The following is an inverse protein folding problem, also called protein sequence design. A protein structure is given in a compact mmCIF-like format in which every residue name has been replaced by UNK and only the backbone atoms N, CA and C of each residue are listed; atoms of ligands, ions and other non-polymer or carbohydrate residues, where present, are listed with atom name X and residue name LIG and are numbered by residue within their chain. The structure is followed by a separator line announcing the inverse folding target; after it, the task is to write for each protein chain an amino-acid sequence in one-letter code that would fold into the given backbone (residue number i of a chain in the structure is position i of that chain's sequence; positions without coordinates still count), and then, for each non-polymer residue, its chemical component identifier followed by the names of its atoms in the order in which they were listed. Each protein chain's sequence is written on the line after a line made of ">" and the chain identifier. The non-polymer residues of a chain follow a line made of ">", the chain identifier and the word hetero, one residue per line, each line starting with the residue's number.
data_IF_455706593941
#
_entry.id   IF_455706593941
#
_cell.length_a   1.000
_cell.length_b   1.000
_cell.length_c   1.000
_cell.angle_alpha   90.00
_cell.angle_beta   90.00
_cell.angle_gamma   90.00
#
_symmetry.space_group_name_H-M   'P 1'
#
loop_
_entity.id
_entity.type
_entity.pdbx_description
1 polymer ?
#
# COMPACT_ATOMS: atom_id res chain seq x y z
N UNK A 1 6.18 11.93 -16.88
CA UNK A 1 6.11 11.24 -15.38
C UNK A 1 4.48 11.21 -15.09
N UNK A 2 4.26 10.85 -14.40
CA UNK A 2 3.29 11.05 -13.77
C UNK A 2 3.03 11.55 -12.26
N UNK A 3 2.33 12.48 -12.17
CA UNK A 3 2.45 13.16 -10.61
C UNK A 3 1.21 12.04 -9.90
N UNK A 4 1.21 12.87 -8.44
CA UNK A 4 0.29 12.25 -7.79
C UNK A 4 -1.52 12.89 -8.28
N UNK A 5 -2.51 12.67 -7.30
CA UNK A 5 -3.79 13.07 -8.18
C UNK A 5 -4.33 14.53 -7.57
N UNK A 6 -4.52 15.81 -8.23
CA UNK A 6 -4.92 17.05 -7.63
C UNK A 6 -5.46 17.10 -6.83
N UNK A 7 -5.04 17.78 -5.77
CA UNK A 7 -5.61 18.00 -4.17
C UNK A 7 -5.33 17.01 -3.04
N UNK A 8 -4.56 16.09 -3.78
CA UNK A 8 -3.43 15.11 -2.32
C UNK A 8 -2.31 16.41 -2.04
N UNK A 9 -1.94 16.35 -0.84
CA UNK A 9 -1.14 16.74 -0.31
C UNK A 9 0.48 16.33 -0.88
N UNK A 10 0.47 15.20 -1.59
CA UNK A 10 1.88 15.09 -1.52
C UNK A 10 1.83 15.64 -3.35
N UNK A 11 1.15 15.90 -3.78
CA UNK A 11 1.01 16.72 -5.47
C UNK A 11 1.49 17.70 -5.51
N UNK A 12 1.54 18.89 -4.52
CA UNK A 12 2.75 19.78 -4.25
C UNK A 12 3.57 20.10 -4.40
N UNK A 13 3.92 18.74 -3.23
CA UNK A 13 5.43 18.51 -3.19
C UNK A 13 6.44 17.89 -4.06
N UNK A 14 5.75 16.87 -4.72
CA UNK A 14 6.24 15.89 -6.18
C UNK A 14 6.17 16.68 -7.38
N UNK A 15 5.52 18.20 -7.34
CA UNK A 15 5.73 19.18 -8.53
C UNK A 15 6.98 19.87 -8.06
N UNK A 16 6.90 20.44 -6.87
CA UNK A 16 8.36 21.25 -6.09
C UNK A 16 9.79 19.92 -6.75
N UNK A 17 9.57 18.75 -6.26
CA UNK A 17 10.53 18.05 -6.85
C UNK A 17 10.76 18.01 -7.93
N UNK A 18 9.98 17.89 -8.96
CA UNK A 18 10.06 17.66 -10.70
C UNK A 18 10.75 19.28 -10.68
N UNK A 19 10.58 20.32 -9.88
CA UNK A 19 11.17 21.61 -10.59
C UNK A 19 12.43 21.79 -9.65
N UNK A 20 12.95 21.33 -8.70
CA UNK A 20 14.12 21.35 -7.90
C UNK A 20 15.00 20.36 -8.24
N UNK A 21 14.78 19.09 -9.02
CA UNK A 21 15.75 18.08 -9.73
C UNK A 21 15.39 18.76 -11.31
N UNK A 22 15.35 19.72 -11.65
CA UNK A 22 15.25 20.09 -12.99
C UNK A 22 14.55 18.95 -14.20
N UNK A 23 14.07 18.65 -13.94
CA UNK A 23 13.21 17.66 -14.36
C UNK A 23 11.87 18.21 -15.55
N UNK A 24 11.77 19.42 -15.27
CA UNK A 24 10.53 20.19 -16.17
C UNK A 24 11.88 20.57 -17.54
N UNK A 25 13.20 20.56 -17.51
CA UNK A 25 13.56 20.29 -18.99
C UNK A 25 13.33 19.63 -19.50
N UNK A 26 13.16 18.04 -19.48
CA UNK A 26 13.25 17.14 -20.32
C UNK A 26 12.13 16.02 -20.50
N UNK A 27 10.61 16.47 -19.40
CA UNK A 27 10.01 15.97 -18.94
C UNK A 27 8.91 16.51 -18.65
N UNK A 28 7.76 16.07 -19.17
CA UNK A 28 6.46 17.01 -18.94
C UNK A 28 5.91 15.97 -17.57
N UNK A 29 5.17 16.62 -16.32
CA UNK A 29 4.69 16.54 -15.29
C UNK A 29 3.19 16.47 -15.70
N UNK A 30 2.76 15.48 -15.60
CA UNK A 30 1.23 14.78 -15.78
C UNK A 30 0.19 14.44 -14.60
N UNK A 31 -0.79 15.29 -14.03
CA UNK A 31 -1.67 15.12 -12.88
C UNK A 31 -2.67 13.93 -13.43
N UNK A 32 -3.09 13.03 -13.32
CA UNK A 32 -3.54 12.02 -13.43
C UNK A 32 -5.04 12.73 -12.42
N UNK A 33 -6.00 12.66 -13.54
CA UNK A 33 -7.60 13.25 -12.40
C UNK A 33 -8.04 12.25 -11.58
N UNK A 34 -7.30 10.93 -11.63
CA UNK A 34 -7.69 9.95 -10.69
C UNK A 34 -7.00 8.46 -10.38
N UNK A 35 -6.96 7.94 -9.42
CA UNK A 35 -6.35 7.08 -9.25
C UNK A 35 -6.54 5.94 -10.09
N UNK A 36 -7.11 5.50 -10.77
CA UNK A 36 -7.57 4.66 -11.81
C UNK A 36 -7.08 5.23 -13.33
N UNK A 37 -7.14 6.26 -13.45
CA UNK A 37 -6.34 6.77 -14.72
C UNK A 37 -4.67 6.76 -14.25
N UNK A 38 -4.09 6.77 -12.99
CA UNK A 38 -2.72 6.54 -13.10
C UNK A 38 -2.53 5.03 -13.13
N UNK A 39 -3.33 4.21 -12.17
CA UNK A 39 -3.01 2.96 -12.14
C UNK A 39 -2.89 2.52 -13.67
N UNK A 40 -4.06 2.89 -14.39
CA UNK A 40 -4.57 2.15 -15.74
C UNK A 40 -3.03 2.65 -16.74
N UNK A 41 -2.41 3.64 -16.39
CA UNK A 41 -1.32 4.67 -17.33
C UNK A 41 0.21 3.31 -16.84
N UNK A 42 0.33 3.32 -15.73
CA UNK A 42 1.38 2.04 -15.01
C UNK A 42 1.10 0.83 -15.60
N UNK A 43 -0.29 0.08 -15.70
CA UNK A 43 -0.28 -0.70 -16.44
C UNK A 43 -0.22 -1.44 -17.88
N UNK A 44 -1.17 -0.49 -18.43
CA UNK A 44 -0.63 -0.31 -19.97
C UNK A 44 0.92 0.43 -20.24
N UNK A 45 1.93 1.06 -19.66
CA UNK A 45 3.39 0.69 -19.87
C UNK A 45 3.64 -0.16 -19.64
N UNK A 46 3.23 -1.01 -18.73
CA UNK A 46 4.26 -2.22 -18.19
C UNK A 46 3.77 -3.68 -19.06
N UNK A 47 2.42 -3.46 -19.29
CA UNK A 47 1.99 -4.43 -20.50
C UNK A 47 2.79 -4.06 -21.76
N UNK A 48 3.09 -3.28 -22.24
CA UNK A 48 3.66 -2.64 -23.55
C UNK A 48 5.18 -3.17 -23.67
N UNK A 49 5.76 -3.17 -22.58
CA UNK A 49 7.15 -3.11 -22.30
C UNK A 49 7.57 -1.37 -22.21
N UNK A 50 7.13 -0.65 -22.26
CA UNK A 50 7.62 0.48 -21.94
C UNK A 50 7.77 1.46 -20.81
N UNK A 51 8.80 2.46 -20.86
CA UNK A 51 9.05 2.89 -19.23
C UNK A 51 7.83 4.03 -19.14
N UNK A 52 8.02 3.65 -17.70
CA UNK A 52 6.63 4.59 -16.85
C UNK A 52 7.41 5.34 -15.39
N UNK A 53 7.51 6.56 -14.96
CA UNK A 53 7.69 6.48 -13.83
C UNK A 53 6.59 7.90 -13.31
N UNK A 54 6.65 7.74 -12.72
CA UNK A 54 5.68 8.46 -11.82
C UNK A 54 4.98 8.26 -10.04
N UNK A 55 4.12 8.85 -9.87
CA UNK A 55 3.63 8.20 -8.26
C UNK A 55 2.71 7.35 -7.97
N UNK A 56 2.97 6.27 -7.03
CA UNK A 56 2.69 5.30 -6.64
C UNK A 56 2.99 5.15 -5.09
N UNK A 57 1.78 4.67 -4.44
CA UNK A 57 2.01 4.67 -2.62
C UNK A 57 1.59 2.77 -2.77
N UNK A 58 2.03 2.41 -1.63
CA UNK A 58 1.91 1.30 -1.04
C UNK A 58 1.34 1.09 0.09
N UNK A 59 0.22 -0.29 0.56
CA UNK A 59 0.13 -1.05 -0.38
C UNK A 59 -1.10 -0.76 -1.33
N UNK A 60 -1.10 -1.34 -2.63
CA UNK A 60 -2.19 -0.77 -3.37
C UNK A 60 -2.32 -2.48 -4.47
N UNK A 61 -3.80 -2.76 -4.93
CA UNK A 61 -3.46 -3.79 -5.94
C UNK A 61 -2.66 -3.61 -7.38
N UNK A 62 -2.26 -2.66 -7.85
CA UNK A 62 -1.10 -2.38 -8.38
C UNK A 62 0.35 -2.86 -8.28
N UNK A 63 0.68 -2.51 -7.44
CA UNK A 63 1.71 -2.42 -6.32
C UNK A 63 2.12 -4.48 -6.00
N UNK A 64 1.15 -5.34 -5.74
CA UNK A 64 1.34 -6.13 -5.76
C UNK A 64 0.67 -7.12 -7.31
N UNK A 65 0.80 -6.62 -8.34
CA UNK A 65 0.47 -6.76 -9.65
C UNK A 65 1.77 -6.83 -10.25
N UNK A 66 2.21 -5.36 -10.02
CA UNK A 66 3.30 -4.94 -11.34
C UNK A 66 4.62 -5.19 -9.93
N UNK A 67 5.97 -5.37 -10.36
CA UNK A 67 7.44 -5.72 -10.14
C UNK A 67 7.99 -4.05 -10.45
N UNK A 68 7.58 -3.16 -9.23
CA UNK A 68 7.80 -1.51 -9.00
C UNK A 68 9.22 -1.44 -8.94
N UNK A 69 9.86 -1.18 -9.17
CA UNK A 69 11.36 -0.20 -8.01
C UNK A 69 11.18 1.18 -8.05
N UNK A 70 11.44 1.18 -6.64
CA UNK A 70 11.38 2.34 -6.22
C UNK A 70 12.82 3.60 -6.33
N UNK A 71 12.77 4.66 -6.39
CA UNK A 71 13.58 5.13 -7.32
C UNK A 71 14.25 6.06 -5.66
N UNK A 72 15.41 5.63 -5.55
CA UNK A 72 16.30 6.37 -4.56
C UNK A 72 16.09 7.65 -4.31
N UNK A 73 16.17 8.41 -3.38
CA UNK A 73 16.49 9.66 -3.31
C UNK A 73 17.23 9.70 -1.69
N UNK A 74 17.60 11.50 -1.37
CA UNK A 74 18.21 12.01 -0.47
C UNK A 74 16.81 11.40 1.03
N UNK A 75 17.44 10.55 2.24
CA UNK A 75 16.94 10.29 3.64
C UNK A 75 15.86 11.46 3.75
N UNK A 76 14.62 10.67 4.29
CA UNK A 76 13.74 11.91 4.92
C UNK A 76 14.09 12.89 5.76
N UNK A 77 13.90 14.05 5.71
CA UNK A 77 14.22 14.96 6.44
C UNK A 77 12.53 16.22 6.88
N UNK A 78 11.86 16.13 7.42
CA UNK A 78 10.48 16.94 7.29
C UNK A 78 10.88 18.38 6.12
N UNK A 79 11.87 19.25 6.88
CA UNK A 79 11.45 20.58 6.09
C UNK A 79 12.10 20.09 4.61
N UNK A 80 12.97 19.59 3.88
CA UNK A 80 13.65 18.99 3.19
C UNK A 80 12.72 18.84 2.40
N UNK A 81 11.54 17.81 2.99
CA UNK A 81 10.71 16.81 1.82
C UNK A 81 9.39 17.88 1.41
N UNK A 82 9.78 18.55 2.86
CA UNK A 82 8.20 19.85 2.49
C UNK A 82 8.88 20.70 0.89
N UNK A 83 9.99 21.12 1.09
CA UNK A 83 10.90 21.20 -0.38
C UNK A 83 11.00 20.99 -1.40
N UNK A 84 10.57 19.45 -1.37
CA UNK A 84 10.61 18.18 -2.53
C UNK A 84 12.42 17.73 -2.76
N UNK A 85 12.90 17.47 -1.93
CA UNK A 85 14.54 17.50 -1.46
C UNK A 85 14.80 15.98 -0.97
N UNK A 86 13.93 15.21 -1.03
CA UNK A 86 14.40 13.86 -0.12
C UNK A 86 13.18 12.92 0.04
N UNK A 87 12.81 12.24 0.21
CA UNK A 87 12.12 10.64 0.03
C UNK A 87 10.73 11.04 0.81
N UNK A 88 9.83 10.76 0.51
CA UNK A 88 8.71 10.47 1.48
C UNK A 88 9.01 9.82 3.22
N UNK A 89 7.96 10.01 3.68
CA UNK A 89 8.34 9.27 5.46
C UNK A 89 7.60 7.98 4.90
N UNK A 90 8.21 7.00 5.04
CA UNK A 90 7.57 6.00 5.67
C UNK A 90 6.86 5.82 7.10
N UNK A 91 5.37 5.46 6.91
CA UNK A 91 4.12 5.68 7.85
C UNK A 91 3.83 4.20 8.40
N UNK A 92 4.10 4.51 9.67
CA UNK A 92 3.57 2.82 10.28
C UNK A 92 1.99 2.94 10.41
N UNK A 93 1.24 2.15 9.95
CA UNK A 93 0.27 1.38 10.48
C UNK A 93 0.36 0.75 11.93
N UNK A 94 -0.55 1.36 12.46
CA UNK A 94 -1.19 0.70 13.84
C UNK A 94 -2.45 0.70 14.24
N UNK A 95 -3.24 0.25 15.02
CA UNK A 95 -4.38 -0.31 15.36
C UNK A 95 -4.30 0.07 16.52
N UNK A 96 -5.41 1.69 16.46
CA UNK A 96 -5.79 2.26 17.48
C UNK A 96 -6.55 1.73 18.25
N UNK A 97 -7.29 1.69 19.61
CA UNK A 97 -8.98 0.86 20.38
C UNK A 97 -8.72 1.95 21.63
N UNK A 98 -9.92 2.41 21.53
CA UNK A 98 -10.58 3.04 22.42
C UNK A 98 -9.66 2.30 24.33
N UNK A 99 -9.14 3.53 25.12
CA UNK A 99 -8.50 2.85 26.24
C UNK A 99 -9.45 1.61 27.33
N UNK A 100 -11.00 2.00 27.35
CA UNK A 100 -11.31 0.83 27.78
C UNK A 100 -11.93 -0.47 27.29
N UNK A 101 -11.18 -0.33 25.82
CA UNK A 101 -11.59 -1.78 25.54
C UNK A 101 -10.82 -3.22 25.59
N UNK A 102 -9.65 -2.82 26.06
CA UNK A 102 -8.67 -4.10 26.69
C UNK A 102 -9.48 -5.00 27.76
N UNK A 103 -10.16 -4.12 28.72
CA UNK A 103 -10.73 -3.94 29.72
C UNK A 103 -12.23 -4.88 29.43
N UNK A 104 -12.86 -4.20 28.49
CA UNK A 104 -14.51 -5.14 27.64
C UNK A 104 -14.03 -6.06 27.15
N UNK A 105 -12.85 -6.61 26.29
CA UNK A 105 -12.96 -7.61 25.24
C UNK A 105 -11.56 -7.73 25.59
N UNK A 106 -11.09 -8.53 27.07
CA UNK A 106 -9.24 -9.02 26.75
C UNK A 106 -9.11 -9.54 25.78
N UNK A 107 -9.58 -11.08 25.52
CA UNK A 107 -9.29 -12.20 24.57
C UNK A 107 -9.44 -11.32 22.76
N UNK A 108 -10.05 -11.05 22.36
CA UNK A 108 -9.90 -9.85 21.17
C UNK A 108 -9.21 -9.10 20.82
N UNK A 109 -8.37 -8.21 22.51
CA UNK A 109 -7.08 -7.29 23.01
C UNK A 109 -5.89 -8.41 22.34
N UNK A 110 -5.67 -8.97 23.33
CA UNK A 110 -4.70 -10.05 22.79
C UNK A 110 -4.46 -10.42 21.56
N UNK A 111 -5.42 -10.95 20.74
CA UNK A 111 -5.87 -11.10 19.00
C UNK A 111 -5.45 -9.78 18.18
N UNK A 112 -5.72 -8.86 18.40
CA UNK A 112 -5.32 -7.23 18.19
C UNK A 112 -3.91 -7.48 18.15
N UNK A 113 -3.16 -7.82 19.41
CA UNK A 113 -1.81 -7.32 20.14
C UNK A 113 -0.77 -8.33 19.16
N UNK A 114 -1.24 -9.13 18.93
CA UNK A 114 -0.50 -10.44 17.49
C UNK A 114 -0.42 -10.10 16.02
N UNK A 115 -1.84 -9.30 15.69
CA UNK A 115 -2.40 -9.21 14.57
C UNK A 115 -1.23 -8.33 13.91
N UNK A 116 -1.07 -8.80 12.54
CA UNK A 116 0.48 -8.15 12.31
C UNK A 116 0.45 -8.38 10.58
N UNK A 117 0.56 -7.42 9.71
CA UNK A 117 0.36 -7.39 8.37
C UNK A 117 1.78 -6.80 7.37
N UNK A 118 2.07 -6.85 6.22
CA UNK A 118 2.82 -6.08 5.39
C UNK A 118 2.32 -5.41 4.24
N UNK A 119 3.20 -4.37 3.87
CA UNK A 119 2.70 -4.06 2.61
C UNK A 119 2.30 -4.51 1.53
N UNK A 120 3.40 -5.70 1.66
CA UNK A 120 3.40 -6.82 0.54
C UNK A 120 2.42 -7.80 0.98
N UNK A 121 2.18 -8.35 1.87
CA UNK A 121 0.71 -9.13 2.03
C UNK A 121 -0.23 -8.32 1.90
N UNK A 122 -0.77 -7.22 1.96
CA UNK A 122 -1.50 -6.18 2.08
C UNK A 122 -2.18 -6.57 0.19
N UNK A 123 -0.73 -6.12 -0.26
CA UNK A 123 -0.75 -5.65 -1.95
C UNK A 123 -1.27 -7.23 -2.67
N UNK A 124 -0.54 -7.97 -2.35
CA UNK A 124 -1.18 -9.35 -2.56
C UNK A 124 -2.50 -9.53 -3.15
N UNK A 125 -2.96 -9.63 -1.94
CA UNK A 125 -4.93 -9.59 -1.65
C UNK A 125 -5.40 -9.18 -2.38
N UNK A 126 -5.02 -7.70 -2.63
CA UNK A 126 -5.39 -6.67 -3.14
C UNK A 126 -5.29 -6.87 -4.43
N UNK A 127 -4.49 -7.51 -4.95
CA UNK A 127 -4.06 -8.16 -6.38
C UNK A 127 -4.75 -8.80 -6.89
N UNK A 128 -5.13 -9.90 -6.22
CA UNK A 128 -5.77 -10.99 -6.15
C UNK A 128 -7.44 -10.91 -6.02
N UNK A 129 -8.22 -10.05 -5.58
CA UNK A 129 -9.08 -9.37 -5.41
C UNK A 129 -9.39 -8.50 -7.04
N UNK A 130 -8.32 -7.73 -7.31
CA UNK A 130 -8.52 -6.89 -8.59
C UNK A 130 -8.23 -7.92 -9.65
N UNK A 131 -7.40 -9.09 -9.66
CA UNK A 131 -7.71 -9.79 -11.13
C UNK A 131 -9.15 -10.96 -10.81
N UNK A 132 -9.67 -11.37 -9.53
CA UNK A 132 -10.61 -12.11 -9.42
C UNK A 132 -11.95 -11.75 -9.36
N UNK A 133 -11.78 -10.34 -9.17
CA UNK A 133 -12.98 -9.91 -9.15
C UNK A 133 -14.02 -10.44 -7.49
N UNK A 134 -12.89 -10.74 -6.92
CA UNK A 134 -13.69 -11.70 -5.40
C UNK A 134 -13.99 -10.32 -4.32
N UNK A 135 -15.20 -10.84 -3.81
CA UNK A 135 -15.26 -10.03 -2.93
C UNK A 135 -14.09 -10.28 -1.31
N UNK A 136 -14.59 -8.87 -0.37
CA UNK A 136 -13.52 -8.89 0.65
C UNK A 136 -13.64 -10.23 1.52
N UNK A 137 -14.67 -11.12 1.77
CA UNK A 137 -15.01 -11.90 2.28
C UNK A 137 -14.05 -13.34 1.89
N UNK A 138 -14.56 -13.88 0.37
CA UNK A 138 -14.00 -14.59 -0.76
C UNK A 138 -12.19 -14.37 -0.85
N UNK A 139 -11.53 -12.70 -0.82
CA UNK A 139 -10.37 -12.54 -0.83
C UNK A 139 -9.89 -12.57 0.64
N UNK A 140 -10.51 -12.93 1.90
CA UNK A 140 -10.09 -13.33 2.87
C UNK A 140 -9.87 -14.58 3.29
N UNK A 141 -10.68 -15.37 2.64
CA UNK A 141 -11.17 -16.89 3.02
C UNK A 141 -9.74 -17.12 2.20
N UNK A 142 -9.35 -17.02 0.99
CA UNK A 142 -8.56 -17.09 0.24
C UNK A 142 -6.71 -16.70 0.61
N UNK A 143 -6.31 -15.07 1.11
CA UNK A 143 -5.42 -15.36 1.90
C UNK A 143 -5.37 -16.06 3.08
N UNK A 144 -6.23 -16.03 3.74
CA UNK A 144 -5.86 -16.78 5.31
C UNK A 144 -5.47 -18.35 4.93
N UNK A 145 -6.22 -19.32 3.50
CA UNK A 145 -5.90 -20.50 3.27
C UNK A 145 -4.39 -20.48 2.69
N UNK A 146 -4.02 -19.29 2.12
CA UNK A 146 -2.53 -19.40 1.52
C UNK A 146 -1.52 -19.22 2.72
N UNK A 147 -1.69 -18.14 3.13
CA UNK A 147 -0.99 -17.68 4.64
C UNK A 147 -1.59 -18.10 6.07
N UNK A 148 -1.54 -19.57 5.87
CA UNK A 148 -1.94 -20.48 7.08
C UNK A 148 -0.66 -19.75 8.13
N UNK A 149 0.23 -19.50 8.27
CA UNK A 149 1.39 -19.77 9.28
C UNK A 149 0.86 -18.16 9.90
N UNK A 150 -0.23 -17.44 9.26
CA UNK A 150 -0.12 -16.35 9.95
C UNK A 150 -1.30 -16.63 10.88
N UNK A 151 -2.29 -17.47 10.55
CA UNK A 151 -3.35 -17.48 11.29
C UNK A 151 -2.56 -18.15 12.52
N UNK A 152 -1.84 -19.14 12.89
CA UNK A 152 -1.28 -19.33 14.26
C UNK A 152 -0.21 -19.03 14.53
N UNK A 153 0.15 -17.42 14.09
CA UNK A 153 0.92 -16.26 14.43
C UNK A 153 -0.39 -15.24 15.10
N UNK A 154 -1.78 -15.14 15.00
CA UNK A 154 -2.24 -14.19 15.61
C UNK A 154 -3.38 -15.23 16.59
N UNK A 155 -3.41 -16.24 16.17
CA UNK A 155 -4.94 -17.32 17.12
C UNK A 155 -3.91 -18.17 17.82
N UNK A 156 -4.90 -18.74 19.12
CA UNK A 156 -4.40 -19.67 19.61
C UNK A 156 -4.56 -20.84 18.89
N UNK A 157 -4.34 -21.98 19.73
CA UNK A 157 -4.18 -23.10 18.61
C UNK A 157 -5.94 -24.13 18.65
N UNK A 158 -6.14 -23.52 19.67
CA UNK A 158 -8.01 -23.86 19.47
C UNK A 158 -8.45 -22.67 18.59
N UNK A 159 -8.40 -21.86 18.70
CA UNK A 159 -9.05 -20.83 17.53
C UNK A 159 -8.61 -20.97 15.96
N UNK A 160 -7.67 -21.07 16.05
CA UNK A 160 -7.07 -21.32 14.53
C UNK A 160 -7.34 -22.49 14.16
N UNK A 161 -7.63 -23.73 14.74
CA UNK A 161 -8.77 -24.61 14.48
C UNK A 161 -9.85 -25.01 13.55
N UNK A 162 -10.79 -24.22 14.74
CA UNK A 162 -11.82 -23.79 14.52
C UNK A 162 -12.03 -22.65 13.34
N UNK A 163 -11.15 -21.71 13.30
CA UNK A 163 -11.00 -21.07 11.90
C UNK A 163 -10.87 -21.94 10.74
N UNK A 164 -9.74 -22.87 10.38
CA UNK A 164 -9.41 -23.50 9.43
C UNK A 164 -10.44 -24.31 8.98
N UNK A 165 -11.49 -25.31 10.19
CA UNK A 165 -12.64 -25.61 9.77
C UNK A 165 -13.69 -24.94 8.91
N UNK A 166 -13.60 -23.65 9.27
CA UNK A 166 -14.34 -22.67 8.95
C UNK A 166 -14.04 -21.93 7.24
N UNK A 167 -12.84 -22.27 6.65
CA UNK A 167 -12.39 -21.94 5.84
C UNK A 167 -13.13 -23.12 4.50
#
# INVERSE_FOLDING_TARGET
>A
LYGAIPGWNIDAILYKKYEVYGLNQNYIYFRPGSEATLSTAFLTAYEKGLPVVGYQWEPTWLSGKLDLVLLEDAPYEKAAFEEGLTEAPAVKVVIAANSRFPKREPEFSKFLSRYHTSSTLTAEALAHMADTKASYEETARWFLKKHGELVDAWLTPEDAAKLREAL
#
